data_IF_823760163353
#
_entry.id   IF_823760163353
#
_cell.length_a   1.000
_cell.length_b   1.000
_cell.length_c   1.000
_cell.angle_alpha   90.00
_cell.angle_beta   90.00
_cell.angle_gamma   90.00
#
_symmetry.space_group_name_H-M   'P 1'
#
loop_
_entity.id
_entity.type
_entity.pdbx_description
1 polymer ?
#
# COMPACT_ATOMS: atom_id res chain seq x y z
N UNK A 1 -22.00 -11.46 1.54
CA UNK A 1 -20.57 -11.48 2.04
C UNK A 1 -20.15 -10.12 2.35
N UNK A 2 -19.81 -9.62 3.55
CA UNK A 2 -19.59 -8.36 3.63
C UNK A 2 -17.98 -8.86 2.92
N UNK A 3 -17.61 -8.32 2.82
CA UNK A 3 -15.88 -7.50 2.27
C UNK A 3 -15.45 -7.80 3.36
N UNK A 4 -14.46 -8.97 4.10
CA UNK A 4 -13.26 -8.82 4.75
C UNK A 4 -11.83 -8.41 4.52
N UNK A 5 -11.47 -6.86 5.05
CA UNK A 5 -10.15 -6.81 5.05
C UNK A 5 -9.56 -6.80 6.26
N UNK A 6 -8.08 -7.13 5.81
CA UNK A 6 -7.04 -7.50 6.59
C UNK A 6 -5.96 -6.37 6.02
N UNK A 7 -5.27 -6.06 7.35
CA UNK A 7 -3.63 -5.45 7.46
C UNK A 7 -2.47 -6.24 7.58
N UNK A 8 -1.94 -6.65 6.02
CA UNK A 8 -1.05 -7.51 5.92
C UNK A 8 0.57 -7.27 6.48
N UNK A 9 1.03 -7.60 7.21
CA UNK A 9 2.46 -6.79 7.37
C UNK A 9 3.73 -7.19 6.30
N UNK A 10 4.12 -5.61 5.57
CA UNK A 10 4.83 -6.12 4.32
C UNK A 10 6.36 -4.73 4.66
N UNK A 11 7.11 -5.39 3.87
CA UNK A 11 8.11 -4.37 4.00
C UNK A 11 8.96 -4.59 2.48
N UNK A 12 9.62 -3.64 2.31
CA UNK A 12 10.95 -3.79 1.38
C UNK A 12 10.07 -3.69 -0.22
N UNK A 13 9.23 -2.65 -0.30
CA UNK A 13 8.06 -2.76 -1.42
C UNK A 13 7.84 -4.25 -1.99
N UNK A 14 7.53 -4.69 -0.94
CA UNK A 14 6.49 -6.05 -0.92
C UNK A 14 5.25 -5.50 -1.22
N UNK A 15 4.23 -6.19 -2.24
CA UNK A 15 2.59 -5.54 -1.71
C UNK A 15 2.02 -6.72 -1.36
N UNK A 16 1.15 -7.30 -0.74
CA UNK A 16 0.28 -8.71 -0.54
C UNK A 16 -0.52 -8.65 -2.10
N UNK A 17 -1.06 -9.95 -2.40
CA UNK A 17 -1.62 -9.78 -3.55
C UNK A 17 -3.01 -9.23 -2.98
N UNK A 18 -3.89 -8.80 -4.02
CA UNK A 18 -5.44 -8.30 -3.85
C UNK A 18 -4.99 -6.96 -2.99
N UNK A 19 -3.88 -6.18 -2.62
CA UNK A 19 -3.97 -5.02 -1.86
C UNK A 19 -5.40 -4.07 -2.50
N UNK A 20 -5.44 -3.57 -1.60
CA UNK A 20 -6.31 -2.58 -2.25
C UNK A 20 -5.64 -1.09 -2.79
N UNK A 21 -6.27 -0.76 -4.14
CA UNK A 21 -5.16 0.22 -4.88
C UNK A 21 -6.41 1.27 -4.32
N UNK A 22 -5.51 2.28 -3.89
CA UNK A 22 -5.72 3.60 -3.43
C UNK A 22 -6.16 4.60 -4.78
N UNK A 23 -5.50 4.88 -5.75
CA UNK A 23 -5.35 5.51 -6.74
C UNK A 23 -4.45 4.84 -7.68
N UNK A 24 -3.79 6.43 -8.80
CA UNK A 24 -2.57 6.33 -9.81
C UNK A 24 -1.99 7.59 -10.08
N UNK A 25 -0.83 7.76 -9.63
CA UNK A 25 0.05 8.87 -9.94
C UNK A 25 -0.18 9.39 -11.65
N UNK A 26 0.51 10.41 -11.75
CA UNK A 26 0.06 11.21 -12.95
C UNK A 26 0.57 10.33 -14.37
N UNK A 27 1.83 9.73 -14.15
CA UNK A 27 2.32 8.44 -14.77
C UNK A 27 1.24 6.77 -15.13
N UNK A 28 0.61 7.24 -14.19
CA UNK A 28 -0.15 5.99 -14.00
C UNK A 28 0.31 4.80 -13.29
N UNK A 29 1.29 4.58 -12.35
CA UNK A 29 1.20 3.67 -11.54
C UNK A 29 0.45 3.84 -10.34
N UNK A 30 0.39 2.37 -9.95
CA UNK A 30 -0.54 1.87 -9.15
C UNK A 30 -0.35 2.41 -7.43
N UNK A 31 -1.07 2.99 -6.74
CA UNK A 31 -0.57 3.12 -5.48
C UNK A 31 -1.60 2.65 -4.59
N UNK A 32 -1.06 2.21 -3.43
CA UNK A 32 -1.76 1.02 -2.64
C UNK A 32 -2.00 1.78 -1.29
N UNK A 33 -3.27 1.18 -0.41
CA UNK A 33 -3.82 1.68 0.77
C UNK A 33 -2.46 0.85 1.31
N UNK A 34 -2.18 1.45 2.75
CA UNK A 34 -1.10 0.90 3.33
C UNK A 34 -1.03 1.74 4.63
N UNK A 35 -0.33 0.94 5.73
CA UNK A 35 -0.23 1.80 7.30
C UNK A 35 0.54 1.61 7.53
N UNK A 36 1.60 2.45 8.29
CA UNK A 36 3.05 2.37 8.99
C UNK A 36 2.55 3.06 10.60
N UNK A 37 3.43 2.84 11.52
CA UNK A 37 3.82 3.40 12.41
C UNK A 37 4.89 4.75 12.58
N UNK A 38 4.63 5.70 12.82
CA UNK A 38 5.23 6.95 13.00
C UNK A 38 5.31 7.13 14.20
N UNK A 39 6.13 7.22 15.22
CA UNK A 39 6.34 7.72 16.47
C UNK A 39 5.40 6.98 17.85
N UNK A 40 4.86 5.59 17.34
CA UNK A 40 4.05 4.78 17.95
C UNK A 40 2.51 5.15 17.43
N UNK A 41 2.34 5.83 16.74
CA UNK A 41 1.56 6.40 15.71
C UNK A 41 0.99 5.50 14.82
N UNK A 42 -0.14 4.95 14.75
CA UNK A 42 -0.60 4.25 13.20
C UNK A 42 -0.98 5.19 12.14
N UNK A 43 -0.51 5.19 11.18
CA UNK A 43 -0.74 6.44 10.31
C UNK A 43 -1.11 5.73 9.17
N UNK A 44 -2.25 6.27 7.94
CA UNK A 44 -2.35 5.32 7.02
C UNK A 44 -2.11 6.33 6.04
N UNK A 45 -1.54 5.65 4.83
CA UNK A 45 -1.22 6.42 3.72
C UNK A 45 -1.79 5.58 2.58
N UNK A 46 -1.11 6.41 1.30
CA UNK A 46 -0.71 5.63 -0.24
C UNK A 46 0.87 5.72 -0.29
N UNK A 47 1.11 4.47 -0.87
CA UNK A 47 2.21 3.67 -1.17
C UNK A 47 2.56 3.55 -2.53
N UNK A 48 3.38 4.80 -3.13
CA UNK A 48 3.92 4.07 -4.41
C UNK A 48 5.36 3.12 -3.99
N UNK A 49 4.64 1.82 -4.97
CA UNK A 49 5.99 0.68 -4.92
C UNK A 49 7.12 1.21 -6.05
N UNK A 50 8.13 1.48 -6.11
CA UNK A 50 9.07 1.85 -7.34
C UNK A 50 9.25 0.29 -7.33
N UNK A 51 9.07 -0.46 -8.43
CA UNK A 51 9.67 -1.33 -9.50
C UNK A 51 11.11 -0.28 -9.39
N UNK A 52 11.67 -1.84 -9.24
CA UNK A 52 13.70 -1.66 -9.26
C UNK A 52 13.38 -1.53 -11.24
N UNK A 53 12.89 -1.17 -11.76
CA UNK A 53 12.92 -1.13 -13.34
C UNK A 53 12.80 0.65 -13.63
N UNK A 54 13.22 0.98 -13.68
CA UNK A 54 13.66 2.64 -13.81
C UNK A 54 14.99 2.67 -13.92
#
# INVERSE_FOLDING_TARGET
MPADFQWIPSSNGHVPPDAVEAGRTVEGEILFVGRAYQNGVPCVGKHLIENEMK
#
